data_IF_744777030759
#
_entry.id   IF_744777030759
#
_cell.length_a   1.000
_cell.length_b   1.000
_cell.length_c   1.000
_cell.angle_alpha   90.00
_cell.angle_beta   90.00
_cell.angle_gamma   90.00
#
_symmetry.space_group_name_H-M   'P 1'
#
loop_
_entity.id
_entity.type
_entity.pdbx_description
1 polymer ?
#
# COMPACT_ATOMS: atom_id res chain seq x y z
N UNK A 1 4.22 -10.54 -5.20
CA UNK A 1 4.13 -10.10 -4.07
C UNK A 1 4.42 -8.38 -4.08
N UNK A 2 3.76 -7.63 -3.63
CA UNK A 2 4.15 -6.17 -4.11
C UNK A 2 5.04 -5.81 -3.38
N UNK A 3 6.30 -5.62 -4.36
CA UNK A 3 7.59 -4.77 -4.04
C UNK A 3 8.20 -3.84 -4.66
N UNK A 4 7.03 -3.31 -5.89
CA UNK A 4 7.32 -1.62 -6.08
C UNK A 4 6.26 -0.98 -6.97
N UNK A 5 6.02 -0.18 -7.04
CA UNK A 5 4.88 1.13 -7.14
C UNK A 5 4.99 2.22 -7.57
N UNK A 6 4.60 2.66 -8.70
CA UNK A 6 4.20 4.46 -8.28
C UNK A 6 3.73 5.07 -8.10
N UNK A 7 3.88 6.12 -7.82
CA UNK A 7 3.91 7.51 -6.65
C UNK A 7 3.83 8.94 -6.92
N UNK A 8 3.22 9.27 -8.29
CA UNK A 8 3.53 10.64 -9.07
C UNK A 8 3.12 11.67 -9.20
N UNK A 9 1.93 11.41 -8.95
CA UNK A 9 0.75 12.28 -8.85
C UNK A 9 1.04 13.20 -7.80
N UNK A 10 0.19 14.68 -7.88
CA UNK A 10 0.29 15.30 -6.73
C UNK A 10 -0.57 14.85 -5.44
N UNK A 11 -0.57 15.42 -4.62
CA UNK A 11 -1.27 15.05 -2.96
C UNK A 11 -2.55 15.38 -3.18
N UNK A 12 -2.85 16.22 -3.60
CA UNK A 12 -4.22 16.89 -4.19
C UNK A 12 -5.02 15.85 -5.17
N UNK A 13 -4.17 14.95 -6.07
CA UNK A 13 -5.03 14.31 -7.17
C UNK A 13 -5.84 13.39 -6.27
N UNK A 14 -4.56 12.29 -5.53
CA UNK A 14 -4.71 11.53 -4.43
C UNK A 14 -5.73 12.05 -3.51
N UNK A 15 -5.81 12.75 -2.52
CA UNK A 15 -6.49 12.62 -1.48
C UNK A 15 -8.23 13.58 -1.91
N UNK A 16 -8.24 14.21 -3.13
CA UNK A 16 -9.16 14.78 -3.97
C UNK A 16 -10.60 13.18 -3.74
N UNK A 17 -10.22 11.62 -3.74
CA UNK A 17 -11.23 10.74 -4.17
C UNK A 17 -11.52 10.38 -2.12
N UNK A 18 -10.96 10.98 -1.46
CA UNK A 18 -11.92 10.75 -0.04
C UNK A 18 -12.40 11.90 0.22
N UNK A 19 -13.21 11.26 1.14
CA UNK A 19 -14.42 12.44 1.53
C UNK A 19 -13.82 13.46 2.48
N UNK A 20 -14.07 14.33 2.60
CA UNK A 20 -14.05 15.60 3.62
C UNK A 20 -14.44 15.38 5.20
N UNK A 21 -15.43 14.45 5.19
CA UNK A 21 -15.75 14.12 6.57
C UNK A 21 -14.69 14.10 7.85
N UNK A 22 -13.49 14.39 7.70
CA UNK A 22 -12.07 14.02 8.51
C UNK A 22 -11.43 15.58 7.94
N UNK A 23 -10.87 16.10 8.88
CA UNK A 23 -9.81 17.17 8.74
C UNK A 23 -8.32 16.64 8.63
N UNK A 24 -7.84 17.60 7.44
CA UNK A 24 -6.45 17.17 7.24
C UNK A 24 -5.48 17.80 7.85
N UNK A 25 -4.39 17.89 7.95
CA UNK A 25 -3.29 18.35 8.67
C UNK A 25 -2.17 17.98 7.70
N UNK A 26 -2.79 18.47 6.31
CA UNK A 26 -1.60 17.84 5.22
C UNK A 26 -1.14 19.30 4.85
N UNK A 27 -0.03 20.11 4.88
CA UNK A 27 0.18 21.23 4.14
C UNK A 27 0.14 21.29 2.62
N UNK A 28 -0.81 21.99 1.92
CA UNK A 28 -0.87 22.61 0.69
C UNK A 28 0.46 22.43 -0.45
N UNK A 29 0.24 21.02 -1.17
CA UNK A 29 2.04 21.16 -1.88
C UNK A 29 1.00 21.04 -3.70
N UNK A 30 1.59 22.10 -4.38
CA UNK A 30 0.68 21.56 -6.16
C UNK A 30 2.21 20.71 -6.54
N UNK A 31 3.09 20.68 -6.03
CA UNK A 31 4.28 20.04 -7.03
C UNK A 31 4.04 18.50 -6.82
N UNK A 32 4.17 17.66 -8.10
CA UNK A 32 3.91 16.09 -8.18
C UNK A 32 4.80 15.58 -7.30
N UNK A 33 4.55 14.36 -6.62
CA UNK A 33 5.43 13.13 -5.81
C UNK A 33 6.41 13.03 -7.31
N UNK A 34 5.78 12.67 -8.41
CA UNK A 34 7.25 12.03 -9.28
C UNK A 34 7.92 11.01 -9.02
N UNK A 35 7.56 10.20 -8.21
CA UNK A 35 8.23 9.10 -8.30
C UNK A 35 7.75 7.80 -8.42
N UNK A 36 8.38 7.05 -10.02
CA UNK A 36 7.61 6.46 -11.00
C UNK A 36 8.02 5.12 -10.41
N UNK A 37 9.22 4.71 -9.55
CA UNK A 37 9.62 3.08 -9.21
C UNK A 37 10.35 3.52 -8.04
N UNK A 38 9.19 3.36 -7.00
CA UNK A 38 9.49 3.28 -5.65
C UNK A 38 9.48 2.02 -5.02
N UNK A 39 10.69 1.76 -4.08
CA UNK A 39 11.19 0.64 -4.00
C UNK A 39 11.17 0.80 -2.60
N UNK A 40 11.11 -0.87 -1.56
CA UNK A 40 11.47 -1.07 -0.81
C UNK A 40 12.89 -0.63 -0.02
N UNK A 41 12.91 -0.10 1.48
CA UNK A 41 14.10 0.43 1.70
C UNK A 41 14.18 1.95 1.80
N UNK A 42 12.80 2.57 1.31
CA UNK A 42 13.05 3.74 1.06
C UNK A 42 12.09 4.51 1.90
N UNK A 43 11.86 6.09 1.98
CA UNK A 43 10.85 6.51 2.72
C UNK A 43 9.60 7.14 1.68
N UNK A 44 8.43 6.43 2.39
CA UNK A 44 7.26 6.59 1.27
C UNK A 44 6.29 7.99 2.31
N UNK A 45 5.51 8.34 1.14
CA UNK A 45 4.00 9.57 2.07
C UNK A 45 3.11 8.35 2.00
N UNK A 46 3.06 8.27 3.85
CA UNK A 46 1.85 7.21 4.20
C UNK A 46 0.86 8.24 4.52
N UNK A 47 -0.44 7.71 4.32
CA UNK A 47 -1.67 8.42 4.89
C UNK A 47 -2.28 7.45 5.97
N UNK A 48 -2.22 8.44 7.42
CA UNK A 48 -2.79 8.05 8.71
C UNK A 48 -3.24 9.27 9.31
N UNK A 49 -4.50 8.37 10.28
CA UNK A 49 -4.87 8.99 11.05
C UNK A 49 -4.36 9.43 12.41
N UNK A 50 -4.60 10.67 12.97
CA UNK A 50 -3.74 10.85 14.33
C UNK A 50 -4.39 12.59 14.77
N UNK A 51 -4.78 12.22 16.22
CA UNK A 51 -5.77 13.40 16.97
C UNK A 51 -7.04 13.66 15.66
N UNK A 52 -7.60 12.77 15.09
CA UNK A 52 -8.76 13.06 14.64
C UNK A 52 -8.39 13.56 13.58
N UNK A 53 -7.43 13.92 12.83
CA UNK A 53 -7.29 14.15 11.40
C UNK A 53 -6.11 13.30 10.68
N UNK A 54 -6.81 13.61 9.29
CA UNK A 54 -5.31 13.03 8.06
C UNK A 54 -4.12 13.46 8.31
N UNK A 55 -3.29 12.69 8.54
CA UNK A 55 -1.74 13.13 8.53
C UNK A 55 -1.03 12.38 6.85
N UNK A 56 0.16 13.27 6.80
CA UNK A 56 0.86 12.63 5.40
C UNK A 56 2.28 12.53 5.81
N UNK A 57 2.81 11.29 6.20
CA UNK A 57 4.22 11.59 6.62
C UNK A 57 5.20 10.74 5.28
N UNK A 58 6.59 10.82 5.63
CA UNK A 58 7.20 10.06 4.93
C UNK A 58 7.56 8.68 5.85
N UNK A 59 7.46 7.74 5.70
CA UNK A 59 7.17 6.70 6.09
C UNK A 59 8.56 5.50 5.44
N UNK A 60 9.34 4.58 6.27
CA UNK A 60 9.92 3.77 5.63
C UNK A 60 9.43 2.55 5.22
N UNK A 61 9.57 2.33 4.19
CA UNK A 61 9.17 0.99 3.83
C UNK A 61 9.52 -0.26 4.16
N UNK A 62 9.32 -0.50 5.46
CA UNK A 62 9.70 -1.78 5.72
C UNK A 62 9.85 -1.96 7.37
N UNK A 63 9.77 -3.29 7.50
CA UNK A 63 9.60 -3.56 9.47
C UNK A 63 10.53 -4.95 9.33
N UNK A 64 11.09 -4.29 9.94
CA UNK A 64 12.32 -5.13 10.82
C UNK A 64 12.51 -4.62 12.15
N UNK A 65 11.58 -5.13 13.52
CA UNK A 65 12.03 -4.80 15.31
C UNK A 65 13.11 -5.40 15.37
N UNK A 66 13.51 -4.67 16.56
CA UNK A 66 14.78 -5.01 17.29
C UNK A 66 15.18 -6.66 16.88
N UNK A 67 14.54 -7.45 17.62
CA UNK A 67 14.39 -8.79 17.72
C UNK A 67 14.67 -9.79 16.56
N UNK A 68 14.91 -9.18 15.37
CA UNK A 68 14.41 -9.67 13.50
C UNK A 68 16.09 -9.61 13.13
N UNK A 69 16.42 -10.60 12.48
CA UNK A 69 17.71 -10.37 12.33
C UNK A 69 17.99 -11.01 10.65
N UNK A 70 16.72 -10.95 10.21
CA UNK A 70 16.28 -11.03 8.58
C UNK A 70 16.30 -9.62 8.05
N UNK A 71 16.17 -9.73 6.53
CA UNK A 71 15.95 -8.33 5.94
C UNK A 71 14.57 -7.77 6.24
N UNK A 72 14.54 -6.34 6.07
CA UNK A 72 12.74 -6.60 6.86
C UNK A 72 12.15 -6.29 5.87
N UNK A 73 11.08 -6.87 6.31
CA UNK A 73 9.73 -7.29 5.99
C UNK A 73 8.86 -5.95 5.32
N UNK A 74 8.80 -6.40 3.74
CA UNK A 74 7.69 -5.32 3.17
C UNK A 74 6.29 -5.52 3.14
N UNK A 75 5.72 -6.72 3.31
CA UNK A 75 4.51 -6.77 2.65
C UNK A 75 4.16 -8.19 4.09
N UNK A 76 2.52 -7.88 4.50
CA UNK A 76 1.96 -8.56 5.51
C UNK A 76 0.71 -9.53 4.60
N UNK A 77 0.76 -10.68 4.87
CA UNK A 77 -0.88 -11.55 4.17
C UNK A 77 -1.72 -11.07 5.04
N UNK A 78 -3.07 -10.75 4.40
CA UNK A 78 -4.09 -9.93 5.16
C UNK A 78 -5.04 -11.65 5.67
N UNK A 79 -4.50 -12.77 5.52
CA UNK A 79 -5.07 -13.98 5.52
C UNK A 79 -4.76 -14.30 7.31
N UNK A 80 -3.30 -13.95 7.29
CA UNK A 80 -2.36 -14.45 9.31
C UNK A 80 -2.42 -12.64 9.82
N UNK A 81 -2.70 -11.57 9.33
CA UNK A 81 -2.27 -10.64 9.81
C UNK A 81 -2.72 -9.94 11.20
N UNK A 82 -4.11 -10.12 11.06
CA UNK A 82 -4.82 -9.90 12.41
C UNK A 82 -4.06 -10.58 13.44
N UNK A 83 -3.58 -12.12 12.82
CA UNK A 83 -3.89 -12.95 14.43
C UNK A 83 -2.89 -13.05 14.37
N UNK A 84 -1.59 -12.55 13.73
CA UNK A 84 0.22 -13.00 13.34
C UNK A 84 0.76 -12.13 15.12
N UNK A 85 1.36 -12.64 15.91
CA UNK A 85 1.99 -12.53 16.56
C UNK A 85 2.88 -10.98 16.41
N UNK A 86 3.52 -11.09 15.45
CA UNK A 86 4.24 -9.68 14.67
C UNK A 86 3.62 -8.44 14.47
N UNK A 87 2.18 -9.16 13.95
CA UNK A 87 1.46 -7.72 13.05
C UNK A 87 0.27 -7.48 13.60
N UNK A 88 -0.20 -8.31 14.79
CA UNK A 88 -1.45 -8.03 15.17
C UNK A 88 -1.80 -6.51 15.74
N UNK A 89 -0.45 -6.31 16.77
CA UNK A 89 -0.66 -4.86 17.37
C UNK A 89 -0.51 -3.75 16.13
N UNK A 90 0.33 -4.30 15.04
CA UNK A 90 -0.11 -3.33 14.05
C UNK A 90 -1.41 -3.09 13.33
N UNK A 91 -1.94 -4.17 12.72
CA UNK A 91 -3.36 -4.70 12.71
C UNK A 91 -3.89 -3.78 13.34
N UNK A 92 -4.24 -3.83 14.61
CA UNK A 92 -4.81 -3.07 15.87
C UNK A 92 -4.77 -1.57 16.16
N UNK A 93 -3.34 -0.81 15.65
CA UNK A 93 -3.39 -0.06 16.26
C UNK A 93 -2.40 1.35 15.05
N UNK A 94 -1.93 0.42 14.05
CA UNK A 94 -0.82 0.74 13.25
C UNK A 94 -1.57 0.94 11.96
N UNK A 95 -2.79 1.19 11.56
CA UNK A 95 -3.17 0.96 9.97
C UNK A 95 -2.99 2.08 9.29
N UNK A 96 -2.72 2.54 8.28
CA UNK A 96 -2.38 3.41 7.08
C UNK A 96 -2.84 3.02 5.63
N UNK A 97 -2.61 4.23 4.95
CA UNK A 97 -2.79 3.87 3.86
C UNK A 97 -2.03 4.52 2.32
N UNK A 98 -1.25 3.57 1.79
CA UNK A 98 -0.47 4.18 0.64
C UNK A 98 -1.01 4.46 -0.68
N UNK A 99 -1.17 5.39 -0.97
CA UNK A 99 -1.82 5.79 -2.30
C UNK A 99 -0.66 5.44 -3.55
N UNK A 100 -1.37 5.52 -4.71
CA UNK A 100 -0.68 4.96 -5.19
C UNK A 100 -0.94 5.27 -6.93
N UNK A 101 -0.23 5.68 -7.99
CA UNK A 101 -0.99 5.08 -9.73
C UNK A 101 -1.50 3.99 -9.67
N UNK A 102 -0.07 2.83 -9.44
CA UNK A 102 -0.39 1.58 -10.00
C UNK A 102 1.13 0.95 -8.98
N UNK A 103 0.97 -0.26 -9.45
CA UNK A 103 2.13 -1.21 -8.58
C UNK A 103 2.64 -2.06 -9.88
N UNK A 104 3.67 -2.42 -9.88
CA UNK A 104 4.36 -3.18 -10.68
C UNK A 104 4.80 -4.87 -10.48
N UNK A 105 4.43 -5.47 -11.35
CA UNK A 105 4.85 -7.10 -10.92
C UNK A 105 5.31 -7.88 -12.02
N UNK A 106 6.30 -9.08 -11.51
CA UNK A 106 7.02 -9.56 -12.55
C UNK A 106 6.68 -11.32 -12.73
N UNK A 107 6.05 -11.23 -14.28
CA UNK A 107 5.01 -12.66 -14.68
C UNK A 107 6.92 -13.22 -15.09
N UNK A 108 6.60 -14.56 -14.46
CA UNK A 108 7.36 -15.41 -15.36
C UNK A 108 7.14 -16.04 -16.63
N UNK A 109 8.14 -15.68 -17.56
CA UNK A 109 8.04 -15.90 -18.63
C UNK A 109 9.21 -16.60 -18.94
N UNK A 110 9.04 -17.92 -19.17
CA UNK A 110 9.98 -19.16 -19.44
C UNK A 110 11.24 -18.74 -18.28
N UNK A 111 13.03 -18.75 -18.50
CA UNK A 111 13.47 -18.53 -17.59
C UNK A 111 13.92 -16.93 -17.51
N UNK A 112 12.74 -16.21 -17.98
CA UNK A 112 12.99 -14.44 -17.82
C UNK A 112 11.74 -14.10 -17.00
N UNK A 113 11.99 -12.76 -16.84
CA UNK A 113 10.68 -12.19 -16.15
C UNK A 113 10.48 -11.21 -16.75
N UNK A 114 9.24 -10.61 -16.63
CA UNK A 114 8.74 -9.71 -17.73
C UNK A 114 7.66 -8.84 -16.65
N UNK A 115 8.01 -7.65 -16.10
CA UNK A 115 7.47 -6.91 -15.51
C UNK A 115 6.53 -6.17 -16.00
N UNK A 116 5.36 -6.01 -15.32
CA UNK A 116 3.92 -5.39 -15.94
C UNK A 116 3.48 -4.53 -15.02
N UNK A 117 3.04 -3.19 -15.72
CA UNK A 117 2.44 -2.37 -14.96
C UNK A 117 0.43 -2.43 -14.58
N UNK A 118 0.41 -2.44 -13.16
CA UNK A 118 -0.90 -3.04 -12.96
C UNK A 118 -1.60 -1.58 -12.14
N UNK A 119 -2.50 -1.33 -12.76
CA UNK A 119 -3.14 0.18 -12.60
C UNK A 119 -5.36 -0.51 -12.82
N UNK A 120 -6.17 0.60 -12.27
CA UNK A 120 -7.39 0.46 -12.29
C UNK A 120 -7.87 0.91 -13.78
N UNK A 121 -8.42 0.06 -14.04
CA UNK A 121 -8.97 0.69 -15.44
C UNK A 121 -9.70 1.57 -15.84
N UNK A 122 -10.50 2.04 -14.61
CA UNK A 122 -11.00 3.32 -14.84
C UNK A 122 -10.33 4.88 -14.26
N UNK A 123 -8.49 4.60 -14.60
CA UNK A 123 -7.99 5.28 -14.38
C UNK A 123 -7.92 6.17 -12.69
N UNK A 124 -8.42 5.96 -11.74
CA UNK A 124 -8.15 6.21 -10.85
C UNK A 124 -7.03 5.93 -9.97
N UNK A 125 -6.72 6.82 -8.77
CA UNK A 125 -4.77 6.12 -8.21
C UNK A 125 -5.66 4.53 -7.41
N UNK A 126 -4.70 4.39 -7.11
CA UNK A 126 -5.20 2.56 -5.41
C UNK A 126 -4.89 3.34 -4.53
N UNK A 127 -5.61 2.55 -3.71
CA UNK A 127 -5.59 3.00 -2.38
C UNK A 127 -5.23 1.99 -1.31
N UNK A 128 -3.93 1.51 -1.22
CA UNK A 128 -3.49 0.43 -1.23
C UNK A 128 -3.34 0.09 0.93
N UNK A 129 -3.73 -0.88 1.58
CA UNK A 129 -3.59 -0.82 2.38
C UNK A 129 -2.42 -1.41 3.43
N UNK A 130 -1.88 -0.91 4.52
CA UNK A 130 -0.99 -0.71 4.60
C UNK A 130 -1.02 -0.41 6.56
N UNK A 131 -0.10 -1.29 7.30
CA UNK A 131 -0.16 -1.53 8.70
C UNK A 131 1.65 -0.89 8.98
N UNK A 132 1.69 0.18 10.27
CA UNK A 132 3.05 0.04 10.55
C UNK A 132 3.27 0.31 11.74
N UNK A 133 4.24 0.88 12.06
CA UNK A 133 5.01 0.85 13.64
C UNK A 133 4.64 2.95 13.62
N UNK A 134 3.48 2.80 15.06
CA UNK A 134 3.50 4.28 15.25
C UNK A 134 4.17 5.01 16.56
N UNK A 135 4.75 5.93 16.56
CA UNK A 135 4.21 7.13 15.44
C UNK A 135 4.90 7.40 14.42
N UNK A 136 4.11 7.20 13.12
CA UNK A 136 4.86 7.38 12.06
C UNK A 136 5.57 8.35 11.90
N UNK A 137 5.47 9.69 12.59
CA UNK A 137 6.15 10.54 12.53
C UNK A 137 7.52 10.72 12.68
N UNK A 138 7.99 9.83 13.28
CA UNK A 138 9.32 9.20 14.21
C UNK A 138 10.28 8.74 13.05
N UNK A 139 9.87 8.54 11.74
CA UNK A 139 10.94 8.34 10.56
C UNK A 139 11.94 7.45 11.20
N UNK A 140 11.68 6.23 11.73
CA UNK A 140 12.64 5.46 12.25
C UNK A 140 12.68 4.65 11.13
N UNK A 141 14.09 4.07 10.90
CA UNK A 141 14.07 3.27 9.78
C UNK A 141 14.34 1.57 9.48
N UNK A 142 14.03 1.52 10.99
CA UNK A 142 14.09 -0.35 11.35
C UNK A 142 12.22 -0.48 11.26
N UNK A 143 11.98 0.30 11.45
CA UNK A 143 10.15 0.25 12.45
C UNK A 143 9.24 0.89 11.65
N UNK A 144 9.18 0.50 10.24
CA UNK A 144 8.28 1.40 8.82
C UNK A 144 7.29 0.67 9.03
N UNK A 145 6.76 0.66 7.85
CA UNK A 145 5.21 -0.22 7.58
C UNK A 145 5.38 -1.03 6.39
N UNK A 146 4.58 -2.10 6.19
CA UNK A 146 4.49 -2.80 5.14
C UNK A 146 3.24 -2.60 4.39
N UNK A 147 2.77 -3.14 3.07
CA UNK A 147 1.93 -3.01 2.22
C UNK A 147 0.83 -4.45 2.56
N UNK A 148 -0.37 -4.59 3.10
CA UNK A 148 -1.03 -5.54 2.77
C UNK A 148 -1.41 -6.41 1.70
N UNK A 149 -1.43 -7.62 1.75
CA UNK A 149 -1.36 -8.47 0.57
C UNK A 149 -2.73 -9.31 0.53
N UNK A 150 -3.54 -9.54 -0.60
CA UNK A 150 -4.34 -10.53 -0.92
C UNK A 150 -4.09 -11.39 -1.43
N UNK A 151 -4.67 -12.84 -2.62
CA UNK A 151 -4.75 -13.68 -3.27
C UNK A 151 -5.31 -13.04 -4.57
N UNK A 152 -4.81 -12.77 -5.42
CA UNK A 152 -5.19 -12.86 -6.94
C UNK A 152 -6.33 -13.77 -7.10
N UNK A 153 -7.28 -12.77 -7.82
CA UNK A 153 -8.78 -13.82 -7.58
C UNK A 153 -8.34 -14.83 -8.99
N UNK A 154 -8.64 -16.14 -8.42
CA UNK A 154 -8.37 -17.22 -10.09
C UNK A 154 -10.06 -16.62 -11.01
N UNK A 155 -9.29 -16.86 -12.27
CA UNK A 155 -9.64 -16.62 -13.47
C UNK A 155 -9.89 -15.10 -14.11
N UNK A 156 -9.60 -14.35 -13.12
CA UNK A 156 -9.56 -13.05 -13.46
C UNK A 156 -8.40 -12.36 -14.58
N UNK A 157 -7.56 -12.89 -14.58
CA UNK A 157 -6.36 -12.99 -15.51
C UNK A 157 -5.12 -11.98 -14.45
N UNK A 158 -5.33 -11.33 -13.45
CA UNK A 158 -4.49 -10.43 -12.88
C UNK A 158 -3.42 -12.04 -12.27
N UNK A 159 -3.77 -12.98 -11.90
CA UNK A 159 -3.29 -14.14 -11.46
C UNK A 159 -2.30 -14.96 -12.21
N UNK A 160 -2.60 -14.44 -13.52
CA UNK A 160 -1.57 -15.07 -14.59
C UNK A 160 -0.31 -14.33 -14.35
N UNK A 161 -0.58 -13.06 -13.84
CA UNK A 161 1.08 -12.38 -13.48
C UNK A 161 1.71 -12.80 -12.60
N UNK A 162 0.26 -12.53 -11.37
CA UNK A 162 1.28 -12.77 -9.64
C UNK A 162 -0.18 -13.32 -8.70
N UNK A 163 0.23 -14.45 -8.20
CA UNK A 163 -0.37 -15.17 -7.29
C UNK A 163 -0.95 -14.31 -6.25
N UNK A 164 -0.08 -13.26 -5.78
CA UNK A 164 -0.33 -11.94 -4.85
C UNK A 164 -0.65 -10.87 -5.42
N UNK A 165 -0.89 -9.85 -4.84
CA UNK A 165 -1.81 -8.59 -4.95
C UNK A 165 -1.95 -7.84 -3.89
N UNK A 166 -1.28 -6.60 -3.66
CA UNK A 166 -1.89 -4.95 -2.85
C UNK A 166 -3.39 -5.48 -2.54
N UNK A 167 -3.57 -5.12 -0.93
CA UNK A 167 -4.53 -5.15 -0.77
C UNK A 167 -5.74 -3.90 -1.29
N UNK A 168 -5.91 -3.38 -2.04
CA UNK A 168 -6.29 -2.14 -2.68
C UNK A 168 -7.89 -1.92 -2.21
N UNK A 169 -8.02 -1.12 -1.51
CA UNK A 169 -9.60 -0.75 -0.90
C UNK A 169 -10.08 0.60 -1.70
N UNK A 170 -11.25 0.48 -2.37
CA UNK A 170 -11.86 1.58 -2.52
C UNK A 170 -12.01 2.24 -1.35
N UNK A 171 -12.09 3.99 -1.88
CA UNK A 171 -11.78 5.28 -1.26
C UNK A 171 -12.83 5.15 0.35
N UNK A 172 -14.07 5.33 0.11
CA UNK A 172 -14.85 4.74 1.81
C UNK A 172 -13.92 4.05 2.42
N UNK A 173 -13.86 2.47 1.86
CA UNK A 173 -13.32 1.30 2.69
C UNK A 173 -11.64 2.03 3.07
N UNK A 174 -10.97 2.76 2.47
CA UNK A 174 -9.65 3.17 2.71
C UNK A 174 -9.56 4.11 4.40
N UNK A 175 -10.97 5.38 3.88
CA UNK A 175 -10.85 5.80 4.84
C UNK A 175 -11.08 5.49 6.31
N UNK A 176 -12.58 4.27 6.26
CA UNK A 176 -12.47 3.66 7.58
C UNK A 176 -11.76 2.74 8.00
N UNK A 177 -10.14 2.05 7.08
CA UNK A 177 -9.45 1.64 7.55
C UNK A 177 -8.50 2.24 8.71
N UNK A 178 -8.43 3.63 8.29
CA UNK A 178 -7.27 4.25 8.75
C UNK A 178 -8.07 4.76 10.48
N UNK A 179 -9.25 4.61 10.60
CA UNK A 179 -10.06 5.31 11.98
C UNK A 179 -9.34 4.71 12.82
N UNK A 180 -8.64 5.55 13.65
CA UNK A 180 -8.17 5.24 14.93
C UNK A 180 -9.31 4.08 15.88
N UNK A 181 -10.35 5.02 16.25
CA UNK A 181 -11.25 4.43 16.92
C UNK A 181 -11.39 3.08 16.43
N UNK A 182 -12.03 1.90 15.29
CA UNK A 182 -12.57 0.69 15.04
C UNK A 182 -11.06 -0.29 15.63
N UNK A 183 -11.42 -1.26 15.97
CA UNK A 183 -10.73 -2.38 16.55
C UNK A 183 -9.92 -3.17 14.91
N UNK A 184 -9.90 -3.97 15.63
CA UNK A 184 -9.32 -5.34 14.80
C UNK A 184 -10.04 -5.80 14.00
N UNK A 185 -10.73 -6.29 14.44
CA UNK A 185 -12.36 -6.91 14.03
C UNK A 185 -13.12 -6.07 12.79
N UNK A 186 -13.24 -5.11 13.09
CA UNK A 186 -13.97 -4.42 11.90
C UNK A 186 -12.61 -4.06 11.14
N UNK A 187 -11.54 -4.06 11.30
CA UNK A 187 -10.56 -3.59 10.19
C UNK A 187 -10.34 -4.91 9.32
N UNK A 188 -10.74 -6.28 9.94
CA UNK A 188 -10.86 -7.26 8.98
C UNK A 188 -12.04 -7.31 8.27
N UNK A 189 -13.16 -7.33 8.69
CA UNK A 189 -14.44 -6.54 7.63
C UNK A 189 -14.16 -5.86 6.50
N UNK A 190 -13.49 -4.67 7.19
CA UNK A 190 -13.79 -3.26 5.89
C UNK A 190 -12.59 -4.38 4.90
N UNK A 191 -11.32 -5.08 4.77
CA UNK A 191 -10.27 -5.80 4.13
C UNK A 191 -10.90 -6.38 3.63
N UNK A 192 -12.39 -7.30 4.16
CA UNK A 192 -13.01 -7.74 3.04
C UNK A 192 -14.20 -7.67 2.67
N UNK A 193 -14.44 -6.99 3.08
CA UNK A 193 -16.20 -6.05 2.10
C UNK A 193 -15.76 -5.04 1.22
N UNK A 194 -14.83 -4.12 1.96
CA UNK A 194 -13.94 -2.75 1.03
C UNK A 194 -12.32 -3.22 -0.26
N UNK A 195 -12.83 -4.40 -0.41
CA UNK A 195 -11.42 -5.22 -1.73
C UNK A 195 -12.02 -4.72 -2.77
N UNK A 196 -11.08 -3.78 -3.84
CA UNK A 196 -11.27 -3.83 -4.81
C UNK A 196 -11.44 -5.34 -6.09
N UNK A 197 -12.17 -5.52 -6.49
CA UNK A 197 -11.91 -6.66 -6.96
C UNK A 197 -11.29 -7.15 -8.32
N UNK A 198 -10.60 -8.16 -8.56
CA UNK A 198 -9.29 -7.83 -9.36
C UNK A 198 -9.93 -7.60 -10.86
N UNK A 199 -11.04 -8.12 -11.18
CA UNK A 199 -11.50 -7.16 -12.32
C UNK A 199 -11.64 -5.89 -12.69
N UNK A 200 -11.50 -5.03 -11.65
CA UNK A 200 -11.61 -3.69 -11.89
C UNK A 200 -9.81 -2.99 -12.30
N UNK A 201 -9.23 -3.75 -12.44
CA UNK A 201 -7.54 -3.85 -12.82
C UNK A 201 -7.32 -3.92 -14.47
N UNK A 202 -6.37 -3.30 -14.61
CA UNK A 202 -5.86 -3.45 -16.17
C UNK A 202 -4.09 -3.06 -15.96
N UNK A 203 -3.38 -4.39 -17.42
CA UNK A 203 -2.03 -3.87 -17.23
C UNK A 203 -1.57 -3.80 -18.60
N UNK A 204 -0.47 -3.60 -18.33
CA UNK A 204 0.50 -3.70 -19.42
C UNK A 204 1.38 -4.10 -19.19
N UNK A 205 2.73 -4.71 -20.24
CA UNK A 205 4.10 -4.76 -20.36
C UNK A 205 4.85 -3.45 -19.93
N UNK A 206 6.08 -3.51 -19.42
CA UNK A 206 7.08 -2.42 -18.98
C UNK A 206 8.30 -2.96 -19.60
N UNK A 207 9.28 -1.76 -19.54
CA UNK A 207 10.50 -2.20 -19.87
C UNK A 207 11.01 -2.74 -18.63
N UNK A 208 11.93 -3.84 -18.85
CA UNK A 208 12.75 -4.72 -18.01
C UNK A 208 14.00 -3.29 -17.00
N UNK A 209 13.95 -2.12 -17.40
CA UNK A 209 14.94 -1.18 -16.54
C UNK A 209 14.09 -1.15 -15.60
N UNK A 210 12.86 -0.94 -15.16
CA UNK A 210 12.27 -1.00 -13.77
C UNK A 210 12.96 -1.67 -12.63
N UNK A 211 13.48 -2.85 -13.24
CA UNK A 211 14.08 -3.76 -12.46
C UNK A 211 14.84 -3.43 -11.90
N UNK A 212 15.91 -1.65 -12.34
CA UNK A 212 16.55 -0.92 -11.35
C UNK A 212 16.41 -0.07 -10.30
N UNK A 213 16.40 -0.15 -9.53
CA UNK A 213 15.73 0.88 -8.30
C UNK A 213 16.29 2.85 -8.85
N UNK A 214 17.59 2.29 -9.51
CA UNK A 214 17.95 3.89 -9.79
C UNK A 214 17.55 4.55 -10.82
N UNK A 215 16.21 3.87 -11.88
CA UNK A 215 15.42 4.35 -12.60
C UNK A 215 14.09 5.19 -12.59
#
# INVERSE_FOLDING_TARGET
>A
MCGRFAQSQTREDYLALLAEDIERDIPYDPEPIGRYNVAPGTKVLLLSERDEHLHLDPVFWGYAPGWWDKPPLINARVETAATSRMFKPLWQHGRAICFADGWFEWKKEGDKKQPYFIYRADGQPVFMAAIGSTPFERGDEAEGFLIVTAAADQGQGLVDIHDRRPLVLSPEAAQEWMRQEIGGKEASEIATNGCVPANQFTWHPVSRAVGNVKN
#
